data_IF_757298901735
#
_entry.id   IF_757298901735
#
_cell.length_a   1.000
_cell.length_b   1.000
_cell.length_c   1.000
_cell.angle_alpha   90.00
_cell.angle_beta   90.00
_cell.angle_gamma   90.00
#
_symmetry.space_group_name_H-M   'P 1'
#
loop_
_entity.id
_entity.type
_entity.pdbx_description
1 polymer ?
#
# COMPACT_ATOMS: atom_id res chain seq x y z
N UNK A 1 -7.78 9.28 -6.60
CA UNK A 1 -6.00 8.97 -6.05
C UNK A 1 -5.84 7.98 -5.87
N UNK A 2 -6.94 7.15 -4.88
CA UNK A 2 -7.04 5.63 -4.74
C UNK A 2 -6.49 4.78 -5.82
N UNK A 3 -7.22 4.84 -6.97
CA UNK A 3 -7.07 4.15 -8.12
C UNK A 3 -5.65 3.33 -8.39
N UNK A 4 -4.96 4.71 -8.51
CA UNK A 4 -3.54 4.75 -8.84
C UNK A 4 -3.13 3.43 -7.97
N UNK A 5 -2.72 3.79 -6.86
CA UNK A 5 -1.59 3.09 -5.68
C UNK A 5 -2.59 1.82 -6.16
N UNK A 6 -3.72 1.31 -5.98
CA UNK A 6 -4.16 0.25 -5.88
C UNK A 6 -4.37 -0.50 -7.34
N UNK A 7 -4.01 0.14 -8.54
CA UNK A 7 -3.66 -0.28 -10.12
C UNK A 7 -1.88 -0.76 -9.49
N UNK A 8 -1.34 0.29 -8.88
CA UNK A 8 0.56 -0.19 -9.01
C UNK A 8 0.17 -1.60 -7.75
N UNK A 9 -0.55 -1.11 -7.05
CA UNK A 9 -0.41 -2.45 -5.81
C UNK A 9 -0.69 -4.05 -6.19
N UNK A 10 -0.92 -4.41 -7.43
CA UNK A 10 -1.79 -5.56 -8.30
C UNK A 10 -0.13 -6.13 -8.35
N UNK A 11 0.80 -4.93 -9.18
CA UNK A 11 2.08 -5.25 -9.72
C UNK A 11 3.07 -4.54 -8.63
N UNK A 12 3.61 -5.96 -7.87
CA UNK A 12 4.03 -5.57 -6.15
C UNK A 12 6.01 -5.14 -7.22
N UNK A 13 6.32 -5.40 -7.63
CA UNK A 13 7.60 -4.64 -8.18
C UNK A 13 7.29 -2.96 -8.42
N UNK A 14 6.02 -2.65 -9.63
CA UNK A 14 6.07 -1.49 -9.78
C UNK A 14 5.44 -0.74 -7.94
N UNK A 15 4.68 -1.36 -7.72
CA UNK A 15 4.70 -0.57 -6.14
C UNK A 15 5.79 -1.07 -5.33
N UNK A 16 6.85 -1.65 -4.95
CA UNK A 16 8.28 -1.20 -4.69
C UNK A 16 8.82 -0.09 -4.82
N UNK A 17 8.71 0.29 -6.65
CA UNK A 17 9.68 1.18 -7.24
C UNK A 17 8.97 2.67 -7.03
N UNK A 18 7.60 2.64 -6.68
CA UNK A 18 6.84 4.03 -6.73
C UNK A 18 7.04 4.43 -5.33
N UNK A 19 6.88 3.11 -4.35
CA UNK A 19 7.51 3.88 -2.96
C UNK A 19 9.31 4.57 -2.55
N UNK A 20 10.06 3.42 -3.70
CA UNK A 20 11.65 4.10 -3.12
C UNK A 20 11.51 5.57 -3.91
N UNK A 21 10.42 5.56 -5.07
CA UNK A 21 11.12 6.51 -5.65
C UNK A 21 10.12 8.38 -4.70
N UNK A 22 9.18 7.90 -4.13
CA UNK A 22 8.89 8.95 -2.93
C UNK A 22 9.27 8.78 -1.82
N UNK A 23 10.72 7.75 -1.09
CA UNK A 23 11.54 8.09 -0.51
C UNK A 23 13.03 8.75 -1.27
N UNK A 24 12.96 8.70 -2.37
CA UNK A 24 14.15 8.97 -2.55
C UNK A 24 13.87 10.82 -3.34
N UNK A 25 13.02 11.18 -3.54
CA UNK A 25 12.18 12.68 -3.63
C UNK A 25 12.24 12.95 -2.53
N UNK A 26 12.40 12.85 -1.58
CA UNK A 26 12.02 12.77 -0.28
C UNK A 26 10.22 13.29 0.42
N UNK A 27 9.38 12.54 -0.60
CA UNK A 27 7.96 13.36 -0.46
C UNK A 27 7.62 11.73 1.00
N UNK A 28 8.31 10.78 0.86
CA UNK A 28 7.58 10.00 2.41
C UNK A 28 8.94 9.53 2.81
N UNK A 29 9.08 9.09 3.93
CA UNK A 29 10.09 8.70 4.66
C UNK A 29 9.99 7.06 4.92
N UNK A 30 10.63 6.08 5.22
CA UNK A 30 10.77 4.96 5.40
C UNK A 30 9.68 4.32 6.05
N UNK A 31 9.32 5.48 7.55
CA UNK A 31 8.59 5.04 8.94
C UNK A 31 7.06 5.18 8.04
N UNK A 32 6.57 6.00 7.41
CA UNK A 32 5.30 6.44 6.62
C UNK A 32 5.44 5.39 5.38
N UNK A 33 6.32 4.88 4.82
CA UNK A 33 6.46 3.85 3.16
C UNK A 33 5.60 2.17 4.76
N UNK A 34 6.57 1.69 5.52
CA UNK A 34 6.04 0.77 6.64
C UNK A 34 4.66 1.09 6.77
N UNK A 35 4.60 2.50 7.59
CA UNK A 35 2.78 2.67 7.81
C UNK A 35 1.88 2.17 6.49
N UNK A 36 2.09 2.69 5.58
CA UNK A 36 1.33 2.73 4.11
C UNK A 36 0.99 0.80 4.13
N UNK A 37 2.30 0.32 4.02
CA UNK A 37 2.01 -1.58 3.53
C UNK A 37 1.57 -2.09 5.06
N UNK A 38 1.30 -1.69 6.06
CA UNK A 38 0.78 -2.48 7.24
C UNK A 38 -0.59 -2.18 6.64
N UNK A 39 -0.97 -0.59 6.36
CA UNK A 39 -2.38 -0.38 6.33
C UNK A 39 -2.57 -1.32 5.09
N UNK A 40 -2.28 -1.38 4.03
CA UNK A 40 -2.79 -2.31 2.91
C UNK A 40 -2.88 -3.80 3.45
N UNK A 41 -2.22 -4.21 4.16
CA UNK A 41 -1.83 -5.65 4.77
C UNK A 41 -3.64 -5.80 5.47
N UNK A 42 -3.15 -4.47 6.45
CA UNK A 42 -4.53 -5.12 6.88
C UNK A 42 -5.85 -4.93 6.71
N UNK A 43 -6.17 -4.05 5.49
CA UNK A 43 -7.29 -3.59 4.75
C UNK A 43 -7.41 -4.92 3.35
N UNK A 44 -6.34 -6.07 3.17
CA UNK A 44 -6.89 -7.07 2.40
C UNK A 44 -7.11 -7.92 2.93
N UNK A 45 -6.82 -7.72 4.59
CA UNK A 45 -6.98 -9.20 6.04
C UNK A 45 -8.81 -9.33 6.23
N UNK A 46 -9.49 -7.62 5.83
CA UNK A 46 -10.55 -7.65 6.38
C UNK A 46 -12.09 -8.14 5.45
N UNK A 47 -11.39 -8.77 4.07
CA UNK A 47 -12.55 -9.48 3.52
C UNK A 47 -12.59 -10.95 3.61
N UNK A 48 -12.92 -11.43 5.31
CA UNK A 48 -13.63 -12.46 5.63
C UNK A 48 -13.78 -12.03 7.28
N UNK A 49 -14.47 -11.22 7.70
CA UNK A 49 -15.78 -10.87 8.99
C UNK A 49 -16.78 -9.66 8.28
N UNK A 50 -17.01 -10.35 7.06
CA UNK A 50 -18.41 -10.36 7.09
C UNK A 50 -19.70 -11.21 6.50
N UNK A 51 -19.33 -12.39 6.81
CA UNK A 51 -20.57 -13.41 6.75
C UNK A 51 -21.12 -13.72 8.35
N UNK A 52 -22.06 -13.51 8.26
CA UNK A 52 -23.10 -13.99 9.10
C UNK A 52 -23.62 -13.24 10.24
N UNK A 53 -24.34 -12.52 10.76
CA UNK A 53 -25.32 -12.94 11.43
C UNK A 53 -25.57 -12.95 13.14
#
# INVERSE_FOLDING_TARGET
MKALLEQISKDREKFIAFLQYLIDTGRLTEDEVISIVRQCQECTNVDSKNEKD
#
